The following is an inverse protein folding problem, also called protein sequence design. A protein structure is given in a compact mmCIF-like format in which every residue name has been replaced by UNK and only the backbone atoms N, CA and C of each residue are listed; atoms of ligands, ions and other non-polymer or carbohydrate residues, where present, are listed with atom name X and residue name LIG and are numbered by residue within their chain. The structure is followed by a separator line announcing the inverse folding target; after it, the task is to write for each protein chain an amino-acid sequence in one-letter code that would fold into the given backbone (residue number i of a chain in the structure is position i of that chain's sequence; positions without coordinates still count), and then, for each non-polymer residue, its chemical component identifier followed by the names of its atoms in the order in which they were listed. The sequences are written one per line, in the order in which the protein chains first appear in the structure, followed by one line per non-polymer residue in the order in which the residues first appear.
data_IF_365102607893
#
_entry.id   IF_365102607893
#
_cell.length_a   1.000
_cell.length_b   1.000
_cell.length_c   1.000
_cell.angle_alpha   90.00
_cell.angle_beta   90.00
_cell.angle_gamma   90.00
#
_symmetry.space_group_name_H-M   'P 1'
#
loop_
_entity.id
_entity.type
_entity.pdbx_description
1 polymer ?
#
# COMPACT_ATOMS: atom_id res chain seq x y z
N UNK A 1 -1.83 -24.09 -11.64
CA UNK A 1 -2.08 -22.70 -12.12
C UNK A 1 -0.84 -22.71 -13.64
N UNK A 2 -1.44 -22.34 -14.78
CA UNK A 2 -0.81 -22.46 -15.84
C UNK A 2 0.60 -21.35 -16.21
N UNK A 3 1.56 -22.34 -16.71
CA UNK A 3 2.78 -21.56 -16.65
C UNK A 3 2.15 -20.59 -17.67
N UNK A 4 1.29 -20.34 -18.54
CA UNK A 4 1.07 -19.08 -19.73
C UNK A 4 0.36 -17.96 -18.72
N UNK A 5 -0.40 -18.44 -17.45
CA UNK A 5 -1.45 -17.54 -16.83
C UNK A 5 0.03 -16.12 -16.23
N UNK A 6 1.40 -17.54 -15.71
CA UNK A 6 2.14 -16.64 -14.91
C UNK A 6 2.82 -15.39 -15.70
N UNK A 7 3.07 -16.28 -16.92
CA UNK A 7 4.02 -15.78 -18.30
C UNK A 7 3.24 -14.00 -18.11
N UNK A 8 1.38 -14.04 -18.60
CA UNK A 8 0.80 -12.96 -19.18
C UNK A 8 0.84 -11.93 -17.67
N UNK A 9 0.80 -12.25 -16.85
CA UNK A 9 0.89 -11.50 -15.28
C UNK A 9 2.16 -10.93 -15.04
N UNK A 10 3.04 -11.77 -15.45
CA UNK A 10 4.41 -11.06 -15.83
C UNK A 10 4.77 -9.73 -16.62
N UNK A 11 4.72 -10.14 -17.79
CA UNK A 11 4.86 -9.25 -18.78
C UNK A 11 3.73 -8.54 -18.25
N UNK A 12 2.55 -8.47 -17.76
CA UNK A 12 1.41 -7.05 -17.74
C UNK A 12 1.97 -6.08 -16.40
N UNK A 13 2.92 -6.53 -15.58
CA UNK A 13 3.92 -5.87 -14.74
C UNK A 13 5.34 -5.56 -15.40
N UNK A 14 5.78 -6.09 -15.80
CA UNK A 14 7.58 -5.16 -17.14
C UNK A 14 6.67 -4.40 -17.90
N UNK A 15 5.23 -4.06 -18.37
CA UNK A 15 4.53 -3.17 -19.53
C UNK A 15 4.20 -2.01 -18.65
N UNK A 16 3.92 -2.50 -17.19
CA UNK A 16 3.46 -0.64 -16.42
C UNK A 16 4.33 -0.81 -15.28
N UNK A 17 6.06 -1.23 -15.24
CA UNK A 17 6.55 -0.89 -14.10
C UNK A 17 6.83 0.61 -14.12
N UNK A 18 6.47 1.46 -15.37
CA UNK A 18 7.10 2.90 -15.09
C UNK A 18 5.50 3.29 -14.34
N UNK A 19 5.04 3.34 -14.57
CA UNK A 19 3.27 3.80 -13.93
C UNK A 19 3.35 3.08 -12.58
N UNK A 20 4.36 2.17 -11.83
CA UNK A 20 4.21 1.44 -11.13
C UNK A 20 5.04 2.56 -9.98
N UNK A 21 6.28 2.77 -10.72
CA UNK A 21 7.61 3.32 -10.07
C UNK A 21 6.88 5.12 -9.94
N UNK A 22 5.95 5.56 -10.65
CA UNK A 22 5.15 6.91 -10.61
C UNK A 22 4.42 6.82 -9.24
N UNK A 23 3.75 5.61 -8.80
CA UNK A 23 2.95 5.61 -7.97
C UNK A 23 3.64 5.70 -6.17
N UNK A 24 4.86 4.45 -6.72
CA UNK A 24 5.45 4.46 -5.64
C UNK A 24 6.22 5.59 -5.14
N UNK A 25 6.64 6.48 -6.23
CA UNK A 25 7.22 7.73 -5.74
C UNK A 25 6.15 8.79 -5.12
N UNK A 26 5.06 8.79 -5.60
CA UNK A 26 4.14 9.15 -5.07
C UNK A 26 4.04 9.31 -4.02
N UNK A 27 3.31 7.41 -3.32
CA UNK A 27 3.73 7.29 -1.51
C UNK A 27 4.78 7.72 -1.10
N UNK A 28 5.85 6.98 -1.22
CA UNK A 28 7.12 7.59 -1.17
C UNK A 28 7.03 9.37 -0.62
N UNK A 29 6.70 10.47 -0.96
CA UNK A 29 7.06 12.02 -0.86
C UNK A 29 6.25 12.12 0.82
N UNK A 30 5.13 11.10 1.11
CA UNK A 30 4.17 11.27 2.15
C UNK A 30 5.27 10.75 3.55
N UNK A 31 6.04 11.39 3.96
CA UNK A 31 6.77 11.87 5.32
C UNK A 31 5.89 10.92 6.57
N UNK A 32 5.18 9.58 6.59
CA UNK A 32 4.60 8.81 7.58
C UNK A 32 5.63 8.65 8.68
N UNK A 33 6.21 9.11 9.10
CA UNK A 33 6.71 8.85 10.30
C UNK A 33 6.34 8.68 11.37
N UNK A 34 6.49 7.36 11.85
CA UNK A 34 5.72 7.20 13.24
C UNK A 34 6.36 7.23 14.63
N UNK A 35 7.60 6.98 14.70
CA UNK A 35 8.36 7.52 16.12
C UNK A 35 8.05 9.11 16.89
N UNK A 36 7.22 9.97 15.76
CA UNK A 36 7.18 11.23 16.17
C UNK A 36 5.56 11.92 15.79
N UNK A 37 5.11 11.93 17.22
CA UNK A 37 3.64 12.47 16.98
C UNK A 37 3.56 13.84 16.38
N UNK A 38 4.02 14.34 15.65
CA UNK A 38 4.02 15.47 14.99
C UNK A 38 3.73 14.89 13.51
N UNK A 39 3.92 13.51 13.20
CA UNK A 39 3.49 13.35 11.49
C UNK A 39 2.92 12.62 11.84
N UNK A 40 1.64 12.54 12.93
CA UNK A 40 0.67 12.04 12.87
C UNK A 40 -0.42 12.25 11.84
N UNK A 41 -0.74 13.40 11.08
CA UNK A 41 -1.48 14.21 9.91
C UNK A 41 -0.87 12.57 9.01
N UNK A 42 0.00 12.87 8.86
CA UNK A 42 0.85 11.90 7.54
C UNK A 42 1.20 10.56 7.47
N UNK A 43 0.88 10.21 8.92
CA UNK A 43 0.61 8.61 8.65
C UNK A 43 -0.48 8.44 8.38
N UNK A 44 -1.76 9.15 8.56
CA UNK A 44 -3.35 9.43 8.36
C UNK A 44 -3.59 9.65 6.87
N UNK A 45 -2.60 10.35 6.34
CA UNK A 45 -2.53 10.41 4.44
C UNK A 45 -2.04 9.10 3.90
N UNK A 46 -0.65 8.50 4.18
CA UNK A 46 -0.22 7.44 3.94
C UNK A 46 -1.47 6.26 3.74
N UNK A 47 -1.99 6.84 4.87
CA UNK A 47 -3.34 5.26 5.23
C UNK A 47 -4.51 5.88 3.98
N UNK A 48 -4.74 6.67 4.08
CA UNK A 48 -6.02 7.32 2.93
C UNK A 48 -5.49 6.91 1.48
N UNK A 49 -4.37 6.83 1.47
CA UNK A 49 -3.60 6.77 0.02
C UNK A 49 -3.47 5.97 -0.80
N UNK A 50 -2.94 4.61 0.55
CA UNK A 50 -2.68 2.86 0.23
C UNK A 50 -4.48 2.68 0.17
N UNK A 51 -5.46 2.98 1.02
CA UNK A 51 -6.93 2.66 0.91
C UNK A 51 -7.48 3.02 -0.82
N UNK A 52 -6.95 4.65 -1.19
CA UNK A 52 -7.32 4.73 -2.29
C UNK A 52 -7.17 3.81 -3.64
N UNK A 53 -5.49 3.49 -3.87
CA UNK A 53 -4.93 2.69 -4.63
C UNK A 53 -5.74 1.20 -4.21
N UNK A 54 -5.96 0.58 -3.10
CA UNK A 54 -6.60 -0.78 -3.13
C UNK A 54 -7.94 -0.33 -3.75
N UNK A 55 -8.91 0.74 -3.05
CA UNK A 55 -10.36 1.17 -3.89
C UNK A 55 -10.22 0.73 -5.02
N UNK A 56 -9.08 2.06 -5.73
CA UNK A 56 -8.63 1.66 -7.69
C UNK A 56 -8.57 0.84 -7.96
N UNK A 57 -8.28 -0.44 -7.39
CA UNK A 57 -7.74 -2.15 -8.34
C UNK A 57 -8.88 -2.84 -7.38
N UNK A 58 -9.75 -2.11 -7.29
CA UNK A 58 -11.33 -3.15 -7.08
C UNK A 58 -11.40 -4.04 -5.81
N UNK A 59 -10.77 -3.68 -4.74
CA UNK A 59 -11.01 -4.26 -3.36
C UNK A 59 -11.76 -3.43 -2.38
N UNK A 60 -12.77 -4.06 -1.90
CA UNK A 60 -13.62 -3.56 -0.73
C UNK A 60 -12.49 -2.58 0.62
N UNK A 61 -11.94 -1.33 0.52
CA UNK A 61 -11.16 -1.18 1.38
C UNK A 61 -11.60 -0.11 2.83
N UNK A 62 -11.04 -0.39 4.01
CA UNK A 62 -11.11 0.58 5.10
C UNK A 62 -10.19 0.82 5.87
N UNK A 63 -10.24 2.19 6.13
CA UNK A 63 -9.03 2.97 7.17
C UNK A 63 -9.83 2.82 8.61
N UNK A 64 -8.91 1.54 9.25
CA UNK A 64 -9.78 1.41 10.76
C UNK A 64 -8.99 2.37 11.91
N UNK A 65 -9.46 3.50 12.63
CA UNK A 65 -8.94 3.86 13.79
C UNK A 65 -8.16 2.86 14.98
N UNK A 66 -7.28 3.67 15.50
CA UNK A 66 -6.70 2.47 16.22
C UNK A 66 -6.21 3.43 17.93
N UNK A 67 -5.44 2.85 18.69
CA UNK A 67 -5.12 3.99 19.70
C UNK A 67 -3.67 4.47 19.04
N UNK A 68 -3.39 4.07 18.54
CA UNK A 68 -1.81 4.65 17.53
C UNK A 68 -2.28 4.89 16.27
N UNK A 69 -1.49 4.31 14.83
CA UNK A 69 -1.83 5.15 13.57
C UNK A 69 -2.77 4.39 13.09
N UNK A 70 -3.59 4.76 12.46
CA UNK A 70 -4.37 3.88 11.57
C UNK A 70 -4.14 2.59 11.02
N UNK A 71 -4.78 1.54 10.38
CA UNK A 71 -4.64 0.23 10.34
C UNK A 71 -5.58 0.59 8.90
N UNK A 72 -4.87 -0.08 7.66
CA UNK A 72 -5.81 -0.29 6.13
C UNK A 72 -6.22 -1.46 6.04
N UNK A 73 -7.63 -1.99 6.06
CA UNK A 73 -7.81 -3.19 5.75
C UNK A 73 -8.49 -2.97 4.86
N UNK A 74 -8.22 -4.22 3.44
CA UNK A 74 -8.61 -4.70 2.11
C UNK A 74 -9.25 -5.49 1.79
N UNK A 75 -10.34 -6.22 1.01
CA UNK A 75 -10.87 -7.53 0.69
C UNK A 75 -11.06 -7.74 -0.45
N UNK A 76 -10.72 -8.71 -1.36
CA UNK A 76 -11.49 -8.84 -2.41
C UNK A 76 -12.08 -10.30 -2.20
N UNK A 77 -13.44 -10.06 -1.52
CA UNK A 77 -14.21 -11.78 -1.07
C UNK A 77 -14.84 -12.07 -2.44
N UNK A 78 -15.11 -12.02 -3.79
CA UNK A 78 -15.34 -12.48 -4.48
C UNK A 78 -14.76 -13.81 -5.60
N UNK A 79 -13.57 -13.80 -4.70
CA UNK A 79 -12.69 -14.84 -5.70
C UNK A 79 -12.65 -16.01 -4.78
N UNK A 80 -13.04 -17.19 -5.55
CA UNK A 80 -12.88 -18.87 -5.41
C UNK A 80 -11.24 -18.85 -5.16
N UNK A 81 -11.23 -19.59 -4.04
CA UNK A 81 -9.57 -19.89 -3.68
C UNK A 81 -8.94 -19.93 -2.28
N UNK A 82 -8.31 -20.52 -1.83
CA UNK A 82 -7.62 -20.23 -0.86
C UNK A 82 -7.63 -18.74 -0.26
N UNK A 83 -7.76 -18.21 1.16
CA UNK A 83 -7.63 -16.98 1.21
C UNK A 83 -6.23 -16.82 1.69
N UNK A 84 -5.44 -15.76 0.87
CA UNK A 84 -4.05 -15.26 1.16
C UNK A 84 -4.26 -13.73 2.02
N UNK A 85 -3.14 -13.57 2.66
CA UNK A 85 -2.91 -12.07 3.37
C UNK A 85 -1.75 -11.85 3.11
N UNK A 86 -2.33 -10.70 2.42
CA UNK A 86 -0.47 -9.71 2.65
C UNK A 86 -0.55 -8.68 3.41
N UNK A 87 0.25 -8.62 4.45
CA UNK A 87 0.87 -8.02 5.68
C UNK A 87 2.38 -6.77 5.30
N UNK A 88 1.74 -5.41 5.33
CA UNK A 88 2.78 -4.67 5.30
C UNK A 88 2.34 -3.23 6.29
N UNK A 89 3.62 -2.64 6.38
CA UNK A 89 3.32 -1.31 6.82
C UNK A 89 3.52 0.08 6.14
N UNK A 90 3.21 0.96 6.45
CA UNK A 90 3.54 2.61 5.72
C UNK A 90 4.25 3.55 6.18
N UNK A 91 4.21 3.39 7.45
CA UNK A 91 5.54 4.35 8.34
C UNK A 91 6.85 3.54 8.43
N UNK A 92 7.60 4.85 8.69
CA UNK A 92 8.64 4.75 7.89
C UNK A 92 9.31 5.51 9.12
N UNK A 93 10.89 5.13 8.83
CA UNK A 93 11.81 5.65 10.43
C UNK A 93 12.06 7.60 9.58
N UNK A 94 12.73 8.04 10.41
CA UNK A 94 13.15 9.52 10.07
C UNK A 94 14.30 9.53 9.29
N UNK A 95 14.50 10.39 8.63
CA UNK A 95 16.18 10.22 7.93
C UNK A 95 16.81 10.75 9.26
N UNK A 96 18.09 10.29 9.40
CA UNK A 96 19.23 10.62 10.01
C UNK A 96 19.70 11.85 9.20
N UNK A 97 20.79 12.47 10.56
CA UNK A 97 21.08 13.64 9.42
C UNK A 97 21.89 13.76 8.51
N UNK A 98 22.13 13.48 7.32
CA UNK A 98 22.83 13.67 6.29
C UNK A 98 24.23 14.69 7.09
N UNK A 99 25.45 13.71 7.46
CA UNK A 99 26.50 14.78 8.23
C UNK A 99 27.31 15.20 6.92
#
# INVERSE_FOLDING_TARGET
MSQQLVEKVLRHADANLSASLDRLFQFLRIPSISCDASYAPQCREAASWIADELSGIGFKTSVRSTIGNPIVVAHNKEANGPHVLFYGHYDVQPVEPIG
#
